data_IF_492700462324
#
_entry.id   IF_492700462324
#
_cell.length_a   1.000
_cell.length_b   1.000
_cell.length_c   1.000
_cell.angle_alpha   90.00
_cell.angle_beta   90.00
_cell.angle_gamma   90.00
#
_symmetry.space_group_name_H-M   'P 1'
#
loop_
_entity.id
_entity.type
_entity.pdbx_description
1 polymer ?
#
# COMPACT_ATOMS: atom_id res chain seq x y z
N UNK A 1 9.72 20.49 -14.71
CA UNK A 1 10.21 20.57 -15.67
C UNK A 1 11.81 21.11 -15.30
N UNK A 2 11.70 22.03 -15.13
CA UNK A 2 13.06 22.76 -15.16
C UNK A 2 13.69 22.97 -13.29
N UNK A 3 13.50 21.76 -12.62
CA UNK A 3 13.77 21.53 -11.51
C UNK A 3 15.54 20.70 -11.26
N UNK A 4 15.20 19.80 -12.72
CA UNK A 4 16.44 18.75 -12.45
C UNK A 4 17.48 19.54 -13.56
N UNK A 5 17.88 20.27 -13.97
CA UNK A 5 18.65 20.40 -14.40
C UNK A 5 19.57 19.51 -15.60
N UNK A 6 18.66 18.50 -15.93
CA UNK A 6 19.33 17.92 -16.85
C UNK A 6 18.58 17.48 -17.91
N UNK A 7 18.98 17.74 -18.96
CA UNK A 7 18.50 17.54 -20.73
C UNK A 7 17.96 15.96 -20.72
N UNK A 8 16.59 16.05 -21.54
CA UNK A 8 16.61 14.35 -21.84
C UNK A 8 17.00 14.27 -23.18
N UNK A 9 17.81 13.28 -23.07
CA UNK A 9 18.32 12.66 -24.10
C UNK A 9 18.28 11.35 -24.73
N UNK A 10 18.23 11.16 -25.53
CA UNK A 10 17.29 9.24 -26.47
C UNK A 10 18.80 8.47 -25.70
N UNK A 11 17.89 7.29 -25.97
CA UNK A 11 19.16 6.24 -25.26
C UNK A 11 19.76 5.98 -26.42
N UNK A 12 20.74 4.92 -26.19
CA UNK A 12 21.69 4.38 -27.50
C UNK A 12 20.45 3.45 -28.11
N UNK A 13 20.42 3.52 -29.39
CA UNK A 13 19.64 2.10 -29.54
C UNK A 13 21.04 1.52 -30.61
N UNK A 14 20.41 -0.30 -30.50
CA UNK A 14 21.14 -1.23 -31.69
C UNK A 14 20.18 -2.19 -32.40
N UNK A 15 20.77 -1.88 -33.24
CA UNK A 15 19.73 -2.52 -34.40
C UNK A 15 19.03 -3.82 -33.84
N UNK A 16 19.33 -4.88 -33.06
CA UNK A 16 18.54 -5.64 -31.90
C UNK A 16 18.82 -5.26 -30.59
N UNK A 17 17.80 -5.33 -29.80
CA UNK A 17 17.68 -5.51 -28.44
C UNK A 17 16.59 -6.65 -28.54
N UNK A 18 16.78 -7.38 -27.31
CA UNK A 18 16.11 -8.51 -26.77
C UNK A 18 15.43 -8.20 -25.70
N UNK A 19 15.07 -7.28 -25.18
CA UNK A 19 14.29 -6.84 -23.77
C UNK A 19 13.60 -5.91 -23.96
N UNK A 20 13.86 -4.78 -25.09
CA UNK A 20 12.79 -3.53 -25.05
C UNK A 20 12.90 -3.43 -26.41
N UNK A 21 11.49 -2.82 -26.97
CA UNK A 21 11.40 -2.12 -28.43
C UNK A 21 12.36 -1.30 -28.62
N UNK A 22 12.96 -1.22 -29.77
CA UNK A 22 13.37 0.22 -30.63
C UNK A 22 12.30 1.00 -31.53
N UNK A 23 11.71 2.16 -30.51
CA UNK A 23 11.00 2.93 -30.75
C UNK A 23 11.70 3.81 -32.06
N UNK A 24 11.36 4.41 -33.30
CA UNK A 24 11.54 5.18 -33.96
C UNK A 24 11.23 6.35 -33.39
N UNK A 25 11.84 7.45 -33.31
CA UNK A 25 11.75 8.83 -32.70
C UNK A 25 11.91 9.80 -34.06
N UNK A 26 11.47 11.09 -33.55
CA UNK A 26 12.59 12.16 -34.52
C UNK A 26 13.89 11.78 -33.16
N UNK A 27 15.13 12.40 -33.92
CA UNK A 27 16.32 12.39 -33.17
C UNK A 27 15.80 13.74 -32.17
N UNK A 28 15.18 14.75 -32.64
CA UNK A 28 15.08 16.09 -31.37
C UNK A 28 13.64 15.88 -30.48
N UNK A 29 12.98 14.70 -30.46
CA UNK A 29 11.78 14.13 -30.24
C UNK A 29 12.10 13.32 -28.73
N UNK A 30 13.31 13.71 -27.44
CA UNK A 30 13.13 13.11 -26.92
C UNK A 30 12.06 12.95 -25.76
N UNK A 31 11.54 13.67 -25.46
CA UNK A 31 10.15 13.39 -25.06
C UNK A 31 8.95 12.82 -25.57
N UNK A 32 8.89 12.39 -26.91
CA UNK A 32 8.05 11.89 -27.83
C UNK A 32 8.90 10.38 -27.30
N UNK A 33 9.81 9.64 -27.23
CA UNK A 33 10.05 8.51 -27.15
C UNK A 33 10.11 8.12 -25.46
N UNK A 34 10.39 8.57 -24.96
CA UNK A 34 10.16 8.19 -22.94
C UNK A 34 8.62 8.45 -23.03
N UNK A 35 7.93 8.92 -23.52
CA UNK A 35 6.46 8.77 -23.28
C UNK A 35 5.73 7.65 -23.67
N UNK A 36 5.83 6.95 -24.96
CA UNK A 36 5.94 5.67 -25.56
C UNK A 36 6.85 4.29 -25.11
N UNK A 37 7.86 4.93 -24.45
CA UNK A 37 9.08 3.84 -24.15
C UNK A 37 8.00 3.10 -22.46
N UNK A 38 8.27 4.07 -21.90
CA UNK A 38 8.14 4.15 -20.30
C UNK A 38 6.61 4.68 -19.91
N UNK A 39 6.34 5.91 -20.20
CA UNK A 39 4.90 6.53 -19.57
C UNK A 39 3.73 5.87 -19.92
N UNK A 40 3.41 5.64 -21.24
CA UNK A 40 2.17 5.14 -21.67
C UNK A 40 2.18 3.46 -20.94
N UNK A 41 3.26 2.44 -21.06
CA UNK A 41 2.98 1.23 -20.77
C UNK A 41 2.75 1.01 -19.28
N UNK A 42 3.23 2.20 -18.49
CA UNK A 42 3.22 2.31 -17.38
C UNK A 42 1.73 2.54 -16.83
N UNK A 43 1.35 3.48 -17.62
CA UNK A 43 -0.36 3.97 -17.34
C UNK A 43 -0.94 2.46 -17.85
N UNK A 44 -0.79 2.01 -18.95
CA UNK A 44 -1.59 1.50 -19.93
C UNK A 44 -1.53 -0.56 -18.39
N UNK A 45 -0.37 -0.54 -17.90
CA UNK A 45 -0.17 -1.22 -16.45
C UNK A 45 -0.89 -0.99 -14.91
N UNK A 46 -0.85 0.45 -15.02
CA UNK A 46 -1.82 0.72 -13.79
C UNK A 46 -3.06 0.35 -14.25
N UNK A 47 -3.53 0.70 -15.30
CA UNK A 47 -5.00 1.16 -15.46
C UNK A 47 -5.52 -1.08 -15.64
N UNK A 48 -4.74 -1.50 -16.07
CA UNK A 48 -4.89 -2.99 -16.05
C UNK A 48 -5.05 -3.46 -14.40
N UNK A 49 -4.67 -3.00 -13.90
CA UNK A 49 -4.13 -3.87 -12.12
C UNK A 49 -5.64 -2.87 -11.65
N UNK A 50 -5.65 -1.75 -12.36
CA UNK A 50 -7.27 -1.11 -11.47
C UNK A 50 -8.41 -1.93 -12.08
N UNK A 51 -8.61 -2.16 -13.37
CA UNK A 51 -9.39 -3.24 -13.60
C UNK A 51 -9.52 -4.70 -13.71
N UNK A 52 -8.30 -5.19 -12.78
CA UNK A 52 -8.42 -6.41 -12.11
C UNK A 52 -8.90 -6.48 -10.49
N UNK A 53 -8.16 -5.49 -10.44
CA UNK A 53 -8.36 -5.17 -8.93
C UNK A 53 -10.25 -4.94 -8.43
N UNK A 54 -10.83 -4.25 -9.24
CA UNK A 54 -11.94 -3.50 -9.47
C UNK A 54 -12.90 -4.42 -10.11
N UNK A 55 -12.58 -6.18 -11.22
CA UNK A 55 -13.16 -6.77 -11.54
C UNK A 55 -14.54 -7.12 -10.78
N UNK A 56 -15.43 -7.54 -11.62
CA UNK A 56 -17.06 -8.17 -11.01
C UNK A 56 -16.32 -9.32 -9.80
N UNK A 57 -15.56 -10.13 -10.40
CA UNK A 57 -14.86 -11.51 -9.61
C UNK A 57 -14.71 -10.80 -8.54
N UNK A 58 -13.20 -10.27 -8.59
CA UNK A 58 -12.38 -9.36 -7.23
C UNK A 58 -13.61 -8.64 -6.14
N UNK A 59 -14.52 -7.76 -6.63
CA UNK A 59 -15.18 -7.14 -5.77
C UNK A 59 -16.33 -8.21 -5.09
N UNK A 60 -16.57 -9.14 -5.40
CA UNK A 60 -17.33 -10.26 -4.71
C UNK A 60 -16.47 -10.52 -3.55
N UNK A 61 -14.97 -11.13 -3.54
CA UNK A 61 -14.19 -10.99 -2.47
C UNK A 61 -14.20 -9.96 -1.16
N UNK A 62 -14.41 -8.09 -1.64
CA UNK A 62 -14.81 -7.52 -0.72
C UNK A 62 -16.31 -7.45 -0.57
N UNK A 63 -17.70 -8.21 -0.67
CA UNK A 63 -18.69 -8.33 -0.61
C UNK A 63 -18.60 -8.75 1.43
N UNK A 64 -18.18 -7.90 2.17
CA UNK A 64 -18.34 -8.27 3.73
C UNK A 64 -19.13 -9.08 4.13
N UNK A 65 -20.78 -9.03 3.36
CA UNK A 65 -21.71 -9.81 3.87
C UNK A 65 -21.49 -11.40 3.89
N UNK A 66 -20.08 -12.01 3.46
CA UNK A 66 -20.19 -13.02 3.62
C UNK A 66 -19.00 -13.37 5.28
N UNK A 67 -18.69 -12.21 5.74
CA UNK A 67 -18.27 -12.20 7.33
C UNK A 67 -18.88 -11.92 8.63
N UNK A 68 -20.67 -11.68 7.67
CA UNK A 68 -21.90 -11.61 9.12
C UNK A 68 -22.30 -13.08 9.44
N UNK A 69 -22.37 -12.84 10.69
CA UNK A 69 -23.00 -14.72 11.02
C UNK A 69 -24.20 -14.69 10.45
N UNK A 70 -24.50 -15.81 9.79
CA UNK A 70 -25.71 -16.35 9.45
C UNK A 70 -27.07 -15.79 10.13
N UNK A 71 -26.89 -16.09 10.76
CA UNK A 71 -28.14 -15.78 12.20
C UNK A 71 -28.72 -13.70 11.87
N UNK A 72 -27.56 -13.26 11.51
CA UNK A 72 -28.06 -11.54 11.54
C UNK A 72 -28.48 -11.25 9.89
N UNK A 73 -27.89 -12.22 9.03
CA UNK A 73 -28.02 -12.50 7.98
C UNK A 73 -29.53 -12.92 7.15
N UNK A 74 -30.09 -13.89 8.67
CA UNK A 74 -31.63 -14.35 8.17
C UNK A 74 -32.41 -12.95 9.18
N UNK A 75 -32.23 -12.28 9.86
CA UNK A 75 -32.33 -11.04 10.39
C UNK A 75 -32.90 -9.95 9.53
N UNK A 76 -32.16 -9.89 8.27
CA UNK A 76 -32.47 -8.80 7.35
C UNK A 76 -32.44 -9.50 5.96
N UNK A 77 -33.99 -9.13 5.60
CA UNK A 77 -34.23 -10.17 4.57
C UNK A 77 -33.89 -9.03 3.45
N UNK A 78 -34.12 -7.77 3.06
CA UNK A 78 -33.73 -7.35 2.37
C UNK A 78 -32.58 -6.11 2.49
N UNK A 79 -31.73 -5.77 1.60
CA UNK A 79 -30.95 -4.51 1.93
C UNK A 79 -31.12 -3.57 2.15
N UNK A 80 -32.30 -2.92 1.73
CA UNK A 80 -33.08 -1.79 1.89
C UNK A 80 -33.41 -1.83 3.69
N UNK A 81 -34.04 -2.29 3.89
CA UNK A 81 -33.91 -2.43 5.63
C UNK A 81 -32.70 -2.29 6.54
N UNK A 82 -31.62 -3.04 5.43
CA UNK A 82 -30.32 -2.93 6.28
C UNK A 82 -29.71 -1.30 5.86
N UNK A 83 -30.15 -0.53 5.18
CA UNK A 83 -29.48 0.29 4.99
C UNK A 83 -30.87 1.51 5.68
N UNK A 84 -31.95 1.37 5.40
CA UNK A 84 -32.55 2.01 6.92
C UNK A 84 -31.99 1.46 8.03
N UNK A 85 -31.67 0.64 8.88
CA UNK A 85 -31.27 0.25 9.83
C UNK A 85 -30.38 1.25 10.37
N UNK A 86 -28.90 1.30 9.15
CA UNK A 86 -27.93 1.83 9.59
C UNK A 86 -28.07 3.86 9.67
N UNK A 87 -29.34 3.66 8.82
CA UNK A 87 -29.39 5.15 8.52
C UNK A 87 -30.40 5.13 10.59
N UNK A 88 -30.86 4.72 10.61
CA UNK A 88 -31.39 4.93 12.40
C UNK A 88 -30.36 4.88 12.83
N UNK A 89 -29.15 4.32 13.03
CA UNK A 89 -28.05 3.56 14.18
C UNK A 89 -26.83 5.24 13.84
N UNK A 90 -26.63 6.04 12.32
CA UNK A 90 -26.54 6.61 12.36
C UNK A 90 -27.32 8.11 12.82
N UNK A 91 -28.14 7.99 12.83
CA UNK A 91 -29.26 8.99 14.14
C UNK A 91 -29.06 9.13 14.97
N UNK A 92 -29.14 7.81 15.72
CA UNK A 92 -28.78 7.29 17.26
C UNK A 92 -27.31 8.11 17.95
N UNK A 93 -26.23 7.90 16.95
CA UNK A 93 -24.83 7.83 17.80
C UNK A 93 -24.64 9.38 17.46
N UNK A 94 -25.46 10.28 16.39
CA UNK A 94 -25.02 11.75 15.28
C UNK A 94 -23.97 11.27 14.78
N UNK A 95 -23.78 10.45 14.46
CA UNK A 95 -22.13 10.61 13.70
C UNK A 95 -22.95 9.62 11.74
N UNK A 96 -22.49 10.45 10.85
CA UNK A 96 -22.48 10.23 9.29
C UNK A 96 -21.81 8.93 9.21
N UNK A 97 -21.63 7.89 8.94
CA UNK A 97 -21.08 6.35 8.95
C UNK A 97 -20.17 6.72 7.22
N UNK A 98 -20.16 7.99 6.48
CA UNK A 98 -20.07 8.19 5.24
C UNK A 98 -18.52 8.23 5.06
N UNK A 99 -17.38 8.71 6.00
CA UNK A 99 -16.32 8.45 5.99
C UNK A 99 -15.53 7.95 7.12
N UNK A 100 -14.10 7.49 6.55
CA UNK A 100 -13.40 6.72 7.33
C UNK A 100 -13.23 7.40 8.98
N UNK A 101 -13.40 8.34 9.00
CA UNK A 101 -13.24 9.20 10.40
C UNK A 101 -14.44 9.29 11.44
N UNK A 102 -15.45 8.86 10.70
CA UNK A 102 -16.72 8.59 11.72
C UNK A 102 -16.77 7.08 11.89
N UNK A 103 -16.44 6.32 10.89
CA UNK A 103 -16.43 4.81 11.42
C UNK A 103 -15.84 4.38 12.99
N UNK A 104 -14.64 5.41 13.14
CA UNK A 104 -13.65 5.18 14.15
C UNK A 104 -14.10 5.72 15.18
N UNK A 105 -14.70 7.15 15.15
CA UNK A 105 -15.23 7.18 16.82
C UNK A 105 -16.54 6.83 16.44
N UNK A 106 -17.62 6.12 15.95
CA UNK A 106 -17.99 5.10 16.13
C UNK A 106 -17.88 3.88 16.88
N UNK A 107 -16.48 3.34 16.49
CA UNK A 107 -16.16 1.88 17.06
C UNK A 107 -15.80 2.57 18.53
N UNK A 108 -15.07 3.86 18.64
CA UNK A 108 -14.87 4.18 20.34
C UNK A 108 -16.06 4.19 20.75
N UNK A 109 -17.25 4.26 20.72
CA UNK A 109 -18.63 4.66 21.12
C UNK A 109 -19.08 3.57 21.18
N UNK A 110 -18.96 2.19 20.95
CA UNK A 110 -19.07 1.04 20.74
C UNK A 110 -18.70 0.01 21.65
N UNK A 111 -19.61 0.01 22.83
CA UNK A 111 -19.33 -0.88 23.72
C UNK A 111 -18.89 -1.96 23.45
N UNK A 112 -17.32 -2.42 22.87
CA UNK A 112 -17.06 -3.49 22.19
C UNK A 112 -17.16 -5.09 23.12
N UNK A 113 -17.75 -5.00 24.80
CA UNK A 113 -17.95 -5.65 25.11
C UNK A 113 -19.38 -6.56 25.27
N UNK A 114 -20.35 -6.22 24.50
CA UNK A 114 -21.67 -6.31 24.30
C UNK A 114 -21.66 -7.10 22.68
N UNK A 115 -20.63 -6.08 21.78
CA UNK A 115 -21.48 -6.48 20.31
C UNK A 115 -19.51 -7.25 19.84
N UNK A 116 -18.86 -7.90 20.08
CA UNK A 116 -17.53 -8.04 19.92
C UNK A 116 -17.86 -8.06 18.45
N UNK A 117 -18.45 -8.99 18.26
CA UNK A 117 -18.38 -9.66 16.84
C UNK A 117 -19.32 -8.25 15.31
N UNK A 118 -19.36 -7.50 15.54
CA UNK A 118 -20.08 -6.13 15.18
C UNK A 118 -18.67 -5.10 15.45
N UNK A 119 -18.13 -4.91 16.54
CA UNK A 119 -16.84 -4.63 16.35
C UNK A 119 -15.38 -4.66 15.94
N UNK A 120 -15.63 -6.32 15.33
CA UNK A 120 -14.76 -7.26 14.76
C UNK A 120 -14.91 -6.30 13.57
N UNK A 121 -16.33 -6.95 12.71
CA UNK A 121 -16.66 -6.65 11.27
C UNK A 121 -15.94 -5.29 11.08
N UNK A 122 -16.62 -4.60 11.38
CA UNK A 122 -15.80 -2.96 11.73
C UNK A 122 -14.27 -2.71 11.25
N UNK A 123 -13.64 -2.82 12.55
CA UNK A 123 -12.18 -3.02 12.65
C UNK A 123 -11.48 -3.97 11.27
N UNK A 124 -11.99 -5.14 10.55
CA UNK A 124 -12.04 -5.50 9.76
C UNK A 124 -11.95 -4.75 8.20
N UNK A 125 -13.22 -3.97 8.17
CA UNK A 125 -14.01 -3.20 6.94
C UNK A 125 -12.78 -2.04 7.17
N UNK A 126 -12.25 -1.38 8.39
CA UNK A 126 -11.65 -0.04 8.01
C UNK A 126 -9.75 -0.35 7.99
N UNK A 127 -9.49 -1.85 8.35
CA UNK A 127 -8.51 -2.62 8.10
C UNK A 127 -7.87 -2.81 6.30
N UNK A 128 -9.29 -3.10 5.28
CA UNK A 128 -9.16 -3.51 4.35
C UNK A 128 -9.18 -2.53 3.55
N UNK A 129 -7.73 -2.76 2.83
CA UNK A 129 -7.18 -1.86 1.73
C UNK A 129 -7.92 -0.74 0.58
N UNK A 130 -8.37 0.01 1.08
CA UNK A 130 -9.44 0.81 0.30
C UNK A 130 -8.19 1.55 -0.44
N UNK A 131 -7.49 1.83 0.42
CA UNK A 131 -6.63 3.28 0.26
C UNK A 131 -4.42 2.77 -0.57
N UNK A 132 -4.18 3.18 -1.33
CA UNK A 132 -3.04 2.54 -1.73
C UNK A 132 -1.87 3.99 -0.56
N UNK A 133 -2.49 4.30 0.62
CA UNK A 133 -1.90 5.30 1.20
C UNK A 133 -0.64 4.52 1.96
N UNK A 134 -0.68 3.47 2.42
CA UNK A 134 -0.01 2.41 3.27
C UNK A 134 0.91 2.71 2.28
N UNK A 135 1.48 1.75 1.23
CA UNK A 135 1.98 1.47 0.40
C UNK A 135 3.01 3.16 -0.49
N UNK A 136 2.45 4.33 -0.49
CA UNK A 136 2.54 4.99 -0.52
C UNK A 136 3.30 6.10 0.62
N UNK A 137 3.07 5.63 1.65
CA UNK A 137 4.15 6.48 3.26
C UNK A 137 5.29 5.49 3.01
N UNK A 138 5.27 3.91 2.59
CA UNK A 138 6.25 3.84 2.06
C UNK A 138 7.12 3.62 1.14
N UNK A 139 6.58 3.60 0.02
CA UNK A 139 7.20 4.18 -0.97
C UNK A 139 8.03 5.73 -0.90
N UNK A 140 7.27 6.70 -0.16
CA UNK A 140 8.25 7.87 0.35
C UNK A 140 9.31 7.49 1.12
N UNK A 141 8.88 6.94 2.62
CA UNK A 141 10.22 6.44 3.08
C UNK A 141 11.38 5.73 2.33
N UNK A 142 11.00 5.01 1.28
CA UNK A 142 12.19 4.14 1.03
C UNK A 142 12.54 5.55 -0.33
N UNK A 143 12.24 6.66 -0.94
CA UNK A 143 12.45 7.86 -1.61
C UNK A 143 13.57 8.25 -0.59
N UNK A 144 13.60 8.21 0.54
CA UNK A 144 14.43 9.15 1.56
C UNK A 144 15.70 8.10 2.03
N UNK A 145 15.17 6.55 1.82
CA UNK A 145 16.60 5.53 2.14
C UNK A 145 17.18 5.52 0.71
N UNK A 146 16.81 5.68 -0.47
CA UNK A 146 17.23 5.25 -1.55
C UNK A 146 17.47 6.82 -2.29
N UNK A 147 18.40 7.50 -1.54
CA UNK A 147 19.20 8.62 -2.63
C UNK A 147 20.11 8.16 -3.65
N UNK A 148 19.52 9.09 -4.50
CA UNK A 148 20.10 9.35 -6.46
C UNK A 148 21.40 8.80 -6.27
N UNK A 149 22.36 9.46 -5.12
CA UNK A 149 24.05 9.26 -5.22
C UNK A 149 24.64 8.16 -4.27
N UNK A 150 23.22 6.46 -3.83
CA UNK A 150 23.87 5.58 -3.70
C UNK A 150 23.21 4.37 -4.26
N UNK A 151 24.06 4.62 -5.46
CA UNK A 151 24.07 3.55 -6.58
C UNK A 151 24.39 1.53 -6.53
N UNK A 152 25.22 2.12 -5.03
CA UNK A 152 25.05 0.71 -4.76
C UNK A 152 24.81 -0.33 -3.55
N UNK A 153 23.36 -0.45 -3.42
CA UNK A 153 23.02 -1.14 -1.95
C UNK A 153 21.71 -2.31 -2.22
N UNK A 154 23.06 -3.55 -1.43
CA UNK A 154 21.97 -4.78 -1.40
C UNK A 154 20.41 -4.52 -1.53
N UNK A 155 19.33 -5.60 -1.57
CA UNK A 155 18.11 -5.57 -1.57
C UNK A 155 18.15 -6.03 0.24
N UNK A 156 18.90 -6.91 0.89
CA UNK A 156 18.37 -7.13 2.54
C UNK A 156 18.71 -5.70 3.12
N UNK A 157 20.20 -5.01 2.90
CA UNK A 157 20.44 -3.82 3.34
C UNK A 157 19.07 -3.20 3.31
N UNK A 158 19.11 -2.60 2.45
CA UNK A 158 17.31 -1.90 2.17
C UNK A 158 16.20 -2.21 2.75
N UNK A 159 15.87 -3.62 2.78
CA UNK A 159 14.76 -3.91 3.64
C UNK A 159 14.82 -3.72 5.07
N UNK A 160 16.20 -3.90 5.52
CA UNK A 160 16.30 -3.73 6.67
C UNK A 160 16.21 -1.88 7.44
N UNK A 161 16.85 -1.50 6.27
CA UNK A 161 17.02 0.38 7.02
C UNK A 161 15.43 0.48 6.17
N UNK A 162 14.50 -0.03 5.77
CA UNK A 162 13.39 0.95 5.50
C UNK A 162 12.59 -0.18 7.06
N UNK A 163 12.83 -1.16 6.93
CA UNK A 163 12.16 -1.29 8.56
C UNK A 163 12.32 -0.63 9.97
N UNK A 164 14.01 -0.43 9.95
CA UNK A 164 14.54 0.57 10.73
C UNK A 164 13.62 2.09 10.72
N UNK A 165 13.26 2.67 9.78
CA UNK A 165 12.93 3.84 9.56
C UNK A 165 11.25 3.85 9.47
N UNK A 166 10.76 2.46 9.17
CA UNK A 166 9.17 2.86 9.12
C UNK A 166 8.81 2.83 10.98
N UNK A 167 9.60 1.78 11.14
CA UNK A 167 9.35 1.47 13.55
C UNK A 167 10.40 2.19 13.90
N UNK A 168 10.80 3.12 13.39
CA UNK A 168 11.51 4.09 14.66
C UNK A 168 11.19 5.25 15.52
N UNK A 169 9.77 4.91 15.93
CA UNK A 169 9.07 4.79 17.55
C UNK A 169 9.54 3.90 18.10
N UNK A 170 10.03 2.04 18.20
CA UNK A 170 10.11 1.35 18.92
C UNK A 170 11.46 1.86 19.45
N UNK A 171 11.31 1.92 20.80
CA UNK A 171 12.23 1.97 21.62
C UNK A 171 13.40 0.47 22.13
N UNK A 172 14.76 0.80 21.02
CA UNK A 172 15.55 -0.03 20.64
C UNK A 172 16.43 -0.38 21.90
N UNK A 173 16.44 0.91 22.70
CA UNK A 173 17.38 1.27 23.84
C UNK A 173 17.49 0.13 24.92
N UNK A 174 16.64 -0.89 25.61
CA UNK A 174 16.43 -1.77 26.11
C UNK A 174 16.98 -3.45 25.62
N UNK A 175 17.40 -3.14 24.23
CA UNK A 175 18.26 -4.37 23.31
C UNK A 175 19.50 -4.24 23.08
N UNK A 176 20.11 -2.74 22.97
CA UNK A 176 21.05 -2.64 22.83
C UNK A 176 22.37 -3.41 22.41
N UNK A 177 22.88 -3.81 23.99
CA UNK A 177 23.41 -4.66 25.00
C UNK A 177 24.00 -5.94 24.25
N UNK A 178 22.34 -6.53 23.78
CA UNK A 178 22.38 -7.98 22.63
C UNK A 178 22.43 -7.83 21.51
N UNK A 179 22.39 -6.96 21.03
CA UNK A 179 22.70 -6.59 19.26
C UNK A 179 23.78 -5.99 19.25
N UNK A 180 24.82 -5.99 20.33
CA UNK A 180 25.92 -5.26 20.00
C UNK A 180 27.02 -6.80 20.29
N UNK A 181 26.15 -7.69 21.28
CA UNK A 181 26.70 -9.06 22.08
C UNK A 181 26.68 -10.29 21.15
N UNK A 182 25.41 -9.96 20.21
CA UNK A 182 25.31 -10.66 19.09
C UNK A 182 26.00 -10.53 17.81
N UNK A 183 26.40 -9.31 17.12
CA UNK A 183 27.23 -8.75 16.30
C UNK A 183 28.73 -9.00 16.76
N UNK A 184 28.94 -9.02 18.37
CA UNK A 184 30.39 -9.48 18.06
C UNK A 184 30.77 -10.86 18.15
N UNK A 185 29.57 -11.54 18.58
CA UNK A 185 29.66 -13.39 18.58
C UNK A 185 29.79 -14.28 17.45
N UNK A 186 28.86 -13.44 16.15
CA UNK A 186 28.57 -13.46 15.26
C UNK A 186 30.38 -12.62 14.09
N UNK A 187 31.13 -14.09 14.09
CA UNK A 187 32.80 -13.52 13.45
C UNK A 187 32.59 -13.33 12.28
N UNK A 188 31.52 -13.17 11.42
CA UNK A 188 31.16 -13.19 9.85
C UNK A 188 30.93 -11.49 9.86
N UNK A 189 31.59 -10.93 9.18
CA UNK A 189 31.08 -9.35 9.59
C UNK A 189 29.92 -9.16 8.15
N UNK A 190 29.45 -9.97 7.95
CA UNK A 190 28.01 -10.27 7.29
C UNK A 190 27.28 -10.76 7.32
N UNK A 191 26.43 -10.48 8.18
CA UNK A 191 25.36 -11.40 9.07
C UNK A 191 24.42 -11.87 7.61
N UNK A 192 24.41 -13.18 7.17
CA UNK A 192 23.67 -13.55 6.28
C UNK A 192 21.74 -13.94 7.18
N UNK A 193 21.40 -13.20 6.49
CA UNK A 193 19.65 -13.15 6.93
C UNK A 193 19.02 -14.09 6.29
N UNK A 194 18.96 -15.40 6.29
CA UNK A 194 17.73 -16.27 6.27
C UNK A 194 16.08 -15.39 6.42
N UNK A 195 15.89 -15.72 5.06
CA UNK A 195 14.36 -14.85 5.11
C UNK A 195 13.50 -15.90 4.83
#
# INVERSE_FOLDING_TARGET
MSKLGTELKLPRTTKRQTYRNNIEVNPEDSQGYWRISIYIPILDEVIKDFDNRFSSDNMQCFNLNFLMPSNLMKCFKNTEQLNQSIKDISNQYNTDLTTITSAITFLDKLDCDYFPVFSLFIKILITLPISIATAERSFSSLRLLKTWLRTRMSEERLTGLALLYIHKNIDIHNNIENIINRFANDKNRKLDFIL
#
